data_IF_413223904693
#
_entry.id   IF_413223904693
#
_cell.length_a   1.000
_cell.length_b   1.000
_cell.length_c   1.000
_cell.angle_alpha   90.00
_cell.angle_beta   90.00
_cell.angle_gamma   90.00
#
_symmetry.space_group_name_H-M   'P 1'
#
loop_
_entity.id
_entity.type
_entity.pdbx_description
1 polymer ?
#
# COMPACT_ATOMS: atom_id res chain seq x y z
N UNK A 1 -20.10 1.75 -17.11
CA UNK A 1 -21.11 -0.20 -17.37
C UNK A 1 -20.13 -1.05 -17.09
N UNK A 2 -18.66 -1.07 -16.46
CA UNK A 2 -17.72 -2.21 -16.32
C UNK A 2 -17.56 -3.47 -15.77
N UNK A 3 -19.06 -3.22 -14.90
CA UNK A 3 -19.63 -4.51 -13.89
C UNK A 3 -20.13 -5.07 -14.78
N UNK A 4 -19.34 -6.79 -14.98
CA UNK A 4 -19.77 -8.07 -15.86
C UNK A 4 -19.09 -8.23 -17.00
N UNK A 5 -18.08 -9.40 -16.75
CA UNK A 5 -17.15 -10.21 -17.39
C UNK A 5 -15.75 -10.72 -16.83
N UNK A 6 -15.64 -10.48 -16.14
CA UNK A 6 -14.65 -11.41 -15.22
C UNK A 6 -15.06 -12.45 -14.05
N UNK A 7 -15.44 -13.71 -15.11
CA UNK A 7 -15.55 -14.50 -14.38
C UNK A 7 -14.33 -15.57 -13.74
N UNK A 8 -14.46 -15.77 -12.75
CA UNK A 8 -13.10 -16.15 -12.03
C UNK A 8 -12.08 -16.99 -12.70
N UNK A 9 -11.41 -16.41 -13.38
CA UNK A 9 -9.82 -17.37 -13.78
C UNK A 9 -9.42 -17.53 -12.54
N UNK A 10 -9.25 -18.90 -12.00
CA UNK A 10 -8.30 -19.51 -11.16
C UNK A 10 -6.99 -19.35 -11.24
N UNK A 11 -7.03 -17.71 -10.71
CA UNK A 11 -5.58 -17.52 -10.37
C UNK A 11 -5.12 -18.16 -9.46
N UNK A 12 -3.86 -19.18 -10.12
CA UNK A 12 -3.14 -19.83 -9.57
C UNK A 12 -2.44 -19.06 -8.79
N UNK A 13 -3.17 -19.45 -7.04
CA UNK A 13 -1.90 -18.21 -6.22
C UNK A 13 -0.85 -19.21 -6.96
N UNK A 14 0.32 -19.00 -7.74
CA UNK A 14 1.52 -19.04 -6.55
C UNK A 14 1.43 -19.07 -5.58
N UNK A 15 1.82 -19.90 -4.59
CA UNK A 15 2.21 -19.43 -3.58
C UNK A 15 3.95 -19.29 -3.66
N UNK A 16 3.67 -18.01 -4.08
CA UNK A 16 5.12 -17.87 -3.73
C UNK A 16 6.08 -18.32 -2.16
N UNK A 17 6.30 -19.68 -2.19
CA UNK A 17 6.86 -19.58 -0.93
C UNK A 17 7.59 -18.51 -0.58
N UNK A 18 7.56 -17.90 0.40
CA UNK A 18 8.14 -16.76 1.16
C UNK A 18 8.62 -17.81 2.18
N UNK A 19 9.72 -18.35 1.46
CA UNK A 19 10.48 -18.60 2.16
C UNK A 19 10.85 -17.39 3.46
N UNK A 20 10.45 -17.63 4.60
CA UNK A 20 10.36 -16.91 5.83
C UNK A 20 11.54 -15.76 6.15
N UNK A 21 11.42 -15.20 5.30
CA UNK A 21 12.64 -14.03 5.25
C UNK A 21 11.89 -12.92 6.50
N UNK A 22 13.47 -13.68 7.26
CA UNK A 22 12.64 -12.23 8.42
C UNK A 22 12.84 -11.19 8.21
N UNK A 23 11.85 -10.30 7.93
CA UNK A 23 11.98 -8.77 7.98
C UNK A 23 12.99 -8.14 8.98
N UNK A 24 14.16 -7.92 8.45
CA UNK A 24 15.09 -7.25 9.20
C UNK A 24 14.37 -5.91 9.51
N UNK A 25 14.10 -5.10 10.45
CA UNK A 25 13.84 -3.79 10.32
C UNK A 25 14.74 -2.99 10.19
N UNK A 26 16.08 -2.85 9.58
CA UNK A 26 16.60 -1.54 8.96
C UNK A 26 17.16 -2.31 7.37
N UNK A 27 16.66 -3.42 7.12
CA UNK A 27 16.90 -3.92 5.67
C UNK A 27 15.82 -3.38 4.26
N UNK A 28 15.44 -2.46 3.25
CA UNK A 28 14.88 -2.40 2.60
C UNK A 28 13.84 -3.39 2.27
N UNK A 29 12.60 -3.40 1.83
CA UNK A 29 11.44 -4.55 2.10
C UNK A 29 11.81 -4.99 0.40
N UNK A 30 11.97 -6.32 0.01
CA UNK A 30 11.45 -6.88 -1.12
C UNK A 30 11.24 -6.08 -2.44
N UNK A 31 11.91 -6.33 -3.90
CA UNK A 31 11.20 -5.32 -4.32
C UNK A 31 9.91 -5.54 -5.04
N UNK A 32 9.39 -7.46 -4.78
CA UNK A 32 7.99 -7.45 -5.25
C UNK A 32 7.00 -6.43 -3.90
N UNK A 33 7.23 -5.85 -3.06
CA UNK A 33 6.81 -4.71 -2.05
C UNK A 33 7.19 -3.45 -2.72
N UNK A 34 8.44 -3.16 -2.44
CA UNK A 34 9.11 -1.74 -2.91
C UNK A 34 8.64 -0.93 -4.06
N UNK A 35 8.59 -1.73 -5.04
CA UNK A 35 8.69 -1.70 -5.98
C UNK A 35 6.60 -1.12 -6.41
N UNK A 36 5.91 -1.94 -6.57
CA UNK A 36 4.92 -1.24 -6.46
C UNK A 36 4.01 -0.24 -5.61
N UNK A 37 4.44 -0.15 -4.60
CA UNK A 37 4.44 0.72 -3.61
C UNK A 37 4.52 2.66 -3.91
N UNK A 38 5.87 2.37 -4.55
CA UNK A 38 6.62 3.38 -5.15
C UNK A 38 5.75 3.63 -6.77
N UNK A 39 5.52 2.91 -7.10
CA UNK A 39 4.86 2.67 -8.83
C UNK A 39 3.71 3.35 -8.01
N UNK A 40 2.82 3.25 -7.03
CA UNK A 40 1.15 3.15 -6.48
C UNK A 40 1.24 5.04 -5.80
N UNK A 41 2.51 5.09 -5.72
CA UNK A 41 2.99 6.36 -5.19
C UNK A 41 2.03 6.04 -3.46
N UNK A 42 1.65 5.31 -2.93
CA UNK A 42 1.30 4.76 -1.68
C UNK A 42 2.60 5.16 -0.80
N UNK A 43 4.28 4.69 -1.47
CA UNK A 43 5.28 5.52 -0.24
C UNK A 43 6.39 5.64 -1.56
N UNK A 44 6.66 6.72 -1.51
CA UNK A 44 7.55 7.84 -2.50
C UNK A 44 8.91 7.99 -1.46
N UNK A 45 9.64 8.09 -1.96
CA UNK A 45 11.41 8.11 -0.89
C UNK A 45 11.68 9.37 -1.46
N UNK A 46 12.40 10.29 -1.19
CA UNK A 46 13.13 11.27 -1.43
C UNK A 46 13.59 11.01 -2.80
N UNK A 47 13.87 12.75 -3.34
CA UNK A 47 13.93 13.50 -4.84
C UNK A 47 15.29 12.73 -5.30
N UNK A 48 15.92 11.72 -4.54
CA UNK A 48 17.57 11.55 -4.96
C UNK A 48 17.28 10.67 -5.07
N UNK A 49 16.61 9.34 -4.79
CA UNK A 49 16.21 8.32 -5.19
C UNK A 49 16.63 7.26 -3.95
N UNK A 50 16.46 8.10 -2.25
CA UNK A 50 16.86 7.52 -1.23
C UNK A 50 15.40 6.89 -0.80
N UNK A 51 15.08 6.09 -0.27
CA UNK A 51 13.58 5.57 0.01
C UNK A 51 13.02 5.51 1.41
N UNK A 52 14.72 5.92 2.67
CA UNK A 52 14.43 6.25 3.85
C UNK A 52 14.03 4.96 4.72
N UNK A 53 14.09 3.53 4.19
CA UNK A 53 13.52 2.29 4.67
C UNK A 53 13.76 1.88 5.74
N UNK A 54 14.77 2.86 6.13
CA UNK A 54 15.57 2.47 7.49
C UNK A 54 15.00 3.76 8.68
N UNK A 55 14.43 4.56 8.44
CA UNK A 55 13.55 5.31 8.74
C UNK A 55 12.47 4.88 9.65
N UNK A 56 11.81 6.08 10.67
CA UNK A 56 10.53 5.73 11.48
C UNK A 56 9.82 6.33 10.57
N UNK A 57 8.81 6.26 10.93
CA UNK A 57 7.29 7.13 10.28
C UNK A 57 7.11 7.94 11.55
N UNK A 58 6.28 9.08 11.11
CA UNK A 58 5.58 10.33 11.72
C UNK A 58 4.36 9.72 11.61
N UNK A 59 3.11 9.96 12.28
CA UNK A 59 1.65 9.43 12.18
C UNK A 59 1.17 10.53 11.30
N UNK A 60 1.96 11.90 10.71
CA UNK A 60 1.28 12.31 9.40
C UNK A 60 1.24 11.58 7.97
N UNK A 61 2.62 11.00 7.83
CA UNK A 61 3.16 9.92 7.06
C UNK A 61 1.89 8.56 6.51
N UNK A 62 2.11 8.31 8.23
CA UNK A 62 1.26 6.93 8.31
C UNK A 62 -0.80 7.54 7.78
N UNK A 63 -1.12 8.55 7.88
CA UNK A 63 -1.96 8.81 7.57
C UNK A 63 -2.21 9.12 6.18
N UNK A 64 -1.25 9.44 5.61
CA UNK A 64 -0.92 9.50 4.28
C UNK A 64 -0.85 8.57 3.36
N UNK A 65 0.04 7.41 3.68
CA UNK A 65 0.00 5.83 3.81
C UNK A 65 -1.01 5.55 2.98
N UNK A 66 -1.74 5.52 4.03
CA UNK A 66 -2.80 4.54 4.05
C UNK A 66 -4.18 5.24 3.64
N UNK A 67 -4.15 6.61 2.97
CA UNK A 67 -5.13 7.35 2.74
C UNK A 67 -5.03 7.17 0.46
N UNK A 68 -3.77 7.38 0.94
CA UNK A 68 -2.83 7.00 -0.71
C UNK A 68 -3.39 5.58 -1.26
N UNK A 69 -3.26 4.23 -0.19
CA UNK A 69 -3.38 2.73 -0.33
C UNK A 69 -4.80 2.56 -0.76
N UNK A 70 -5.70 3.53 0.11
CA UNK A 70 -7.26 3.00 -0.26
C UNK A 70 -8.10 3.55 -1.77
N UNK A 71 -6.61 4.46 -2.23
CA UNK A 71 -7.10 4.88 -3.25
C UNK A 71 -7.87 6.47 -3.25
N UNK A 72 -7.22 7.15 -2.05
CA UNK A 72 -7.69 8.54 -1.50
C UNK A 72 -7.20 9.45 -1.96
N UNK A 73 -6.18 9.81 -2.71
CA UNK A 73 -5.31 10.32 -2.86
C UNK A 73 -5.86 11.60 -3.18
N UNK A 74 -6.31 11.96 -4.43
CA UNK A 74 -6.86 12.76 -5.41
C UNK A 74 -7.88 13.21 -4.69
N UNK A 75 -8.61 12.83 -4.07
CA UNK A 75 -9.29 13.12 -3.17
C UNK A 75 -8.78 14.27 -1.98
N UNK A 76 -7.98 13.89 -1.65
CA UNK A 76 -7.18 14.42 -0.50
C UNK A 76 -6.66 15.17 -0.63
N UNK A 77 -6.00 15.33 -2.39
CA UNK A 77 -5.18 16.89 -3.11
C UNK A 77 -6.31 17.78 -3.21
N UNK A 78 -7.71 17.39 -3.82
CA UNK A 78 -8.11 18.22 -4.32
C UNK A 78 -9.54 18.63 -3.45
N UNK A 79 -10.41 18.06 -2.35
CA UNK A 79 -10.82 18.28 -1.70
C UNK A 79 -10.54 20.02 -0.95
N UNK A 80 -11.33 20.70 -1.42
CA UNK A 80 -11.65 22.35 -0.61
C UNK A 80 -12.37 22.04 0.35
N UNK A 81 -13.34 20.92 0.57
CA UNK A 81 -14.71 21.17 1.80
C UNK A 81 -13.68 20.26 2.93
N UNK A 82 -12.65 19.45 2.91
CA UNK A 82 -12.38 19.05 4.33
C UNK A 82 -12.39 20.10 5.11
N UNK A 83 -13.53 19.54 6.35
CA UNK A 83 -13.26 20.97 7.74
C UNK A 83 -11.94 20.24 8.96
N UNK A 84 -11.41 21.10 9.50
CA UNK A 84 -10.44 20.63 10.22
C UNK A 84 -11.18 19.80 11.56
N UNK A 85 -11.02 18.83 12.15
CA UNK A 85 -10.75 17.95 12.61
C UNK A 85 -10.14 17.70 14.19
N UNK A 86 -8.88 18.41 13.96
CA UNK A 86 -7.52 18.59 15.12
C UNK A 86 -7.03 19.78 15.41
N UNK A 87 -6.98 20.25 16.57
CA UNK A 87 -6.80 21.98 16.34
C UNK A 87 -4.78 22.17 16.12
N UNK A 88 -4.48 21.19 16.35
CA UNK A 88 -3.15 21.30 16.05
C UNK A 88 -2.71 20.41 14.60
N UNK A 89 -3.67 20.75 13.79
CA UNK A 89 -2.84 20.45 12.08
C UNK A 89 -3.49 21.81 11.43
N UNK A 90 -2.86 22.23 11.44
CA UNK A 90 -3.12 23.66 10.50
C UNK A 90 -4.11 23.60 8.88
N UNK A 91 -4.34 24.04 8.27
CA UNK A 91 -4.79 23.80 7.06
C UNK A 91 -3.39 23.92 6.03
N UNK A 92 -2.81 24.86 6.37
CA UNK A 92 -1.32 24.65 5.68
C UNK A 92 -0.45 23.68 5.91
N UNK A 93 -0.82 22.78 6.63
CA UNK A 93 -0.09 21.66 6.90
C UNK A 93 0.02 20.77 5.76
N UNK A 94 1.09 20.20 5.13
CA UNK A 94 0.89 19.48 4.41
C UNK A 94 0.11 18.12 4.01
N UNK A 95 -0.36 17.64 5.50
CA UNK A 95 -0.96 16.43 5.48
C UNK A 95 -2.34 16.81 6.26
N UNK A 96 -2.58 17.82 5.84
CA UNK A 96 -4.37 18.37 6.80
C UNK A 96 -5.01 17.93 6.18
N UNK A 97 -5.20 17.25 4.89
CA UNK A 97 -6.39 17.13 4.06
C UNK A 97 -6.06 15.38 4.21
N UNK A 98 -5.18 14.82 4.15
CA UNK A 98 -5.11 13.42 4.44
C UNK A 98 -5.21 13.50 5.87
N UNK A 99 -4.97 13.68 7.01
CA UNK A 99 -5.27 13.19 8.40
C UNK A 99 -6.69 13.72 8.36
N UNK A 100 -7.60 14.64 8.25
CA UNK A 100 -8.66 15.10 8.10
C UNK A 100 -10.00 13.69 7.94
N UNK A 101 -9.56 13.25 6.37
CA UNK A 101 -9.27 12.56 5.66
C UNK A 101 -9.75 10.44 6.48
N UNK A 102 -8.69 10.47 6.80
CA UNK A 102 -8.51 9.21 7.87
C UNK A 102 -9.56 9.40 8.93
N UNK A 103 -9.71 10.26 9.22
CA UNK A 103 -10.61 11.03 10.31
C UNK A 103 -12.08 10.55 10.30
N UNK A 104 -12.18 11.25 9.05
CA UNK A 104 -13.53 11.06 8.28
C UNK A 104 -13.82 9.50 7.92
N UNK A 105 -13.29 8.46 7.68
CA UNK A 105 -12.87 7.15 7.67
C UNK A 105 -13.12 6.16 8.89
N UNK A 106 -12.83 6.76 9.69
CA UNK A 106 -12.63 6.42 11.59
C UNK A 106 -11.36 5.83 11.96
N UNK A 107 -10.23 5.53 10.56
CA UNK A 107 -9.19 5.37 10.58
C UNK A 107 -8.30 6.09 11.96
N UNK A 108 -8.30 7.34 11.76
CA UNK A 108 -7.57 8.13 12.92
C UNK A 108 -8.65 8.70 14.08
N UNK A 109 -8.32 8.80 15.14
CA UNK A 109 -8.88 9.72 16.15
C UNK A 109 -8.73 10.36 17.10
N UNK A 110 -7.40 10.95 16.47
CA UNK A 110 -6.43 11.77 17.68
C UNK A 110 -6.23 10.99 18.83
N UNK A 111 -6.20 12.03 20.05
CA UNK A 111 -5.28 11.63 21.40
C UNK A 111 -6.71 12.15 22.26
N UNK A 112 -6.78 11.62 23.15
CA UNK A 112 -7.73 12.59 24.58
C UNK A 112 -7.57 13.45 24.36
N UNK A 113 -6.37 14.53 24.13
CA UNK A 113 -6.45 15.72 24.48
C UNK A 113 -6.63 16.28 23.01
N UNK A 114 -7.53 15.93 22.06
CA UNK A 114 -8.18 16.24 21.10
C UNK A 114 -7.56 16.46 19.91
N UNK A 115 -6.00 16.25 20.22
CA UNK A 115 -4.67 16.78 19.32
C UNK A 115 -4.48 15.58 18.20
N UNK A 116 -4.04 15.49 17.20
CA UNK A 116 -3.29 14.65 16.11
C UNK A 116 -1.74 14.42 16.53
N UNK A 117 -1.65 15.00 16.88
CA UNK A 117 0.30 15.30 17.14
C UNK A 117 0.80 14.58 15.60
N UNK A 118 1.09 15.69 14.44
CA UNK A 118 1.55 15.10 13.06
C UNK A 118 3.04 14.46 13.09
N UNK A 119 3.16 15.38 13.88
CA UNK A 119 4.69 15.19 13.84
C UNK A 119 5.84 14.46 14.89
N UNK A 120 4.66 13.69 15.89
CA UNK A 120 5.35 12.60 16.42
C UNK A 120 5.30 11.41 15.72
N UNK A 121 6.29 10.62 16.25
CA UNK A 121 6.21 9.08 15.39
C UNK A 121 5.22 8.32 15.79
N UNK A 122 4.74 7.49 15.06
CA UNK A 122 3.94 6.89 15.29
C UNK A 122 4.26 5.08 16.01
N UNK A 123 4.20 4.84 16.61
CA UNK A 123 4.55 3.26 17.51
C UNK A 123 4.03 2.53 16.80
N UNK A 124 4.93 0.90 16.67
CA UNK A 124 4.43 0.12 16.29
C UNK A 124 2.97 -0.25 16.19
N UNK A 125 2.33 -0.56 17.48
CA UNK A 125 0.88 -0.86 18.23
C UNK A 125 -0.22 0.29 17.53
N UNK A 126 0.12 1.47 17.44
CA UNK A 126 -0.28 2.55 16.82
C UNK A 126 -1.09 2.63 15.52
N UNK A 127 -0.16 1.92 14.30
CA UNK A 127 0.03 1.72 13.48
C UNK A 127 -0.69 0.86 12.80
N UNK A 128 -0.47 -0.31 14.01
CA UNK A 128 -1.10 -1.73 13.52
C UNK A 128 -2.90 -1.64 13.83
N UNK A 129 -2.97 -0.28 14.81
CA UNK A 129 -4.74 -0.16 14.77
C UNK A 129 -5.24 0.68 14.10
N UNK A 130 -4.20 1.86 13.25
CA UNK A 130 -4.88 2.37 12.05
C UNK A 130 -4.85 1.57 10.85
N UNK A 131 -4.19 0.26 10.42
CA UNK A 131 -4.45 -0.37 9.54
C UNK A 131 -5.71 -1.50 10.11
N UNK A 132 -5.81 -1.90 11.04
CA UNK A 132 -6.98 -2.60 11.53
C UNK A 132 -8.48 -2.24 11.34
N UNK A 133 -8.45 -0.58 11.46
CA UNK A 133 -9.39 0.31 10.91
C UNK A 133 -9.57 0.06 9.55
N UNK A 134 -8.58 0.16 8.96
CA UNK A 134 -8.30 -0.02 7.48
C UNK A 134 -9.42 -0.76 6.93
N UNK A 135 -8.95 -2.14 7.46
CA UNK A 135 -9.20 -3.39 7.22
C UNK A 135 -10.87 -3.25 7.42
N UNK A 136 -11.51 -2.90 8.13
CA UNK A 136 -12.87 -2.63 8.83
C UNK A 136 -13.29 -1.58 7.59
N UNK A 137 -13.08 -0.52 7.18
CA UNK A 137 -13.59 0.17 6.32
C UNK A 137 -13.38 -0.33 5.02
N UNK A 138 -12.78 -1.83 4.50
CA UNK A 138 -12.29 -2.33 3.31
C UNK A 138 -13.22 -3.26 3.28
N UNK A 139 -14.01 -3.53 4.61
CA UNK A 139 -15.34 -4.60 4.41
C UNK A 139 -14.79 -6.02 4.80
N UNK A 140 -13.66 -5.86 5.50
CA UNK A 140 -13.02 -7.08 6.62
C UNK A 140 -14.01 -7.07 7.69
N UNK A 141 -14.05 -8.43 7.97
CA UNK A 141 -14.69 -9.08 9.01
C UNK A 141 -14.32 -9.73 10.20
N UNK A 142 -14.24 -8.95 11.23
CA UNK A 142 -13.21 -8.96 11.94
C UNK A 142 -13.63 -10.55 13.09
N UNK A 143 -12.55 -11.14 13.63
CA UNK A 143 -12.95 -12.80 13.93
C UNK A 143 -12.91 -12.47 15.70
N UNK A 144 -13.39 -13.54 16.60
CA UNK A 144 -12.92 -13.52 17.98
C UNK A 144 -11.75 -13.43 18.16
N UNK A 145 -11.14 -12.33 18.97
CA UNK A 145 -9.56 -11.79 18.91
C UNK A 145 -8.76 -13.65 18.90
N UNK A 146 -8.07 -14.11 18.24
CA UNK A 146 -6.84 -14.69 18.37
C UNK A 146 -6.18 -14.68 18.57
N UNK A 147 -5.86 -14.82 20.20
CA UNK A 147 -4.61 -14.47 20.64
C UNK A 147 -4.50 -13.39 22.49
N UNK A 148 -3.12 -13.76 22.76
CA UNK A 148 -2.44 -12.02 23.65
C UNK A 148 -1.42 -11.51 23.02
N UNK A 149 -1.96 -10.56 22.70
CA UNK A 149 -0.85 -9.40 22.41
C UNK A 149 -0.04 -8.56 23.75
N UNK A 150 1.40 -8.33 24.13
CA UNK A 150 1.37 -7.58 24.95
C UNK A 150 1.47 -6.13 24.00
N UNK A 151 0.19 -5.37 23.97
CA UNK A 151 0.21 -4.32 23.27
C UNK A 151 -0.74 -3.24 24.39
N UNK A 152 -0.08 -2.44 24.77
CA UNK A 152 -0.47 -1.64 25.80
C UNK A 152 -0.98 0.20 24.90
N UNK A 153 -2.23 0.39 25.64
CA UNK A 153 -3.14 0.19 26.42
C UNK A 153 -4.17 -1.15 25.99
N UNK A 154 -3.99 -2.12 26.93
CA UNK A 154 -5.37 -2.82 26.08
C UNK A 154 -6.26 -2.41 24.98
N UNK A 155 -6.68 -1.50 25.10
CA UNK A 155 -8.30 -1.80 23.88
C UNK A 155 -7.05 -1.13 22.46
N UNK A 156 -6.04 -1.54 22.38
CA UNK A 156 -5.37 -1.30 21.31
C UNK A 156 -4.92 -2.70 20.48
N UNK A 157 -4.57 -3.79 21.65
CA UNK A 157 -4.44 -5.16 21.79
C UNK A 157 -6.02 -5.66 21.13
N UNK A 158 -6.84 -5.48 21.59
CA UNK A 158 -7.97 -5.66 21.21
C UNK A 158 -8.77 -4.92 19.91
N UNK A 159 -8.24 -4.08 19.53
CA UNK A 159 -8.71 -3.59 18.29
C UNK A 159 -7.93 -4.52 16.67
N UNK A 160 -6.29 -4.61 17.31
CA UNK A 160 -5.94 -5.41 16.83
C UNK A 160 -5.91 -7.13 16.19
N UNK A 161 -6.04 -7.34 17.24
CA UNK A 161 -6.51 -9.20 17.87
C UNK A 161 -7.58 -9.48 16.53
N UNK A 162 -8.50 -8.26 16.46
CA UNK A 162 -9.85 -9.08 15.74
C UNK A 162 -9.35 -9.19 13.90
N UNK A 163 -8.38 -8.56 14.19
CA UNK A 163 -8.31 -8.97 12.45
C UNK A 163 -6.50 -9.88 12.47
N UNK A 164 -7.16 -11.32 12.46
CA UNK A 164 -5.81 -11.94 11.82
C UNK A 164 -5.11 -12.31 10.66
N UNK A 165 -5.49 -11.47 9.89
CA UNK A 165 -4.75 -11.31 8.22
C UNK A 165 -3.75 -10.07 8.49
N UNK A 166 -3.90 -9.13 9.69
CA UNK A 166 -2.71 -8.68 10.05
C UNK A 166 -2.00 -9.29 11.12
N UNK A 167 -2.12 -10.18 12.24
CA UNK A 167 -1.50 -11.09 12.48
C UNK A 167 -0.44 -12.23 11.66
N UNK A 168 -1.54 -12.47 10.76
CA UNK A 168 -0.62 -13.81 10.08
C UNK A 168 1.23 -13.10 8.86
N UNK A 169 0.96 -11.45 8.74
CA UNK A 169 1.64 -10.94 8.46
C UNK A 169 2.93 -10.11 9.29
N UNK A 170 2.49 -10.26 10.43
CA UNK A 170 2.92 -9.85 11.63
C UNK A 170 4.45 -10.87 12.51
N UNK A 171 5.58 -10.61 12.02
CA UNK A 171 6.42 -11.32 12.48
C UNK A 171 7.08 -10.99 13.78
N UNK A 172 6.84 -11.33 14.97
CA UNK A 172 7.07 -10.93 16.03
C UNK A 172 9.07 -10.62 16.12
N UNK A 173 9.15 -9.74 15.98
CA UNK A 173 10.73 -9.73 16.50
C UNK A 173 10.71 -10.37 17.66
N UNK A 174 11.90 -11.07 17.71
CA UNK A 174 11.96 -12.13 19.37
C UNK A 174 12.39 -11.27 20.15
N UNK A 175 11.49 -10.53 21.00
CA UNK A 175 11.70 -9.74 22.06
C UNK A 175 11.54 -8.31 21.98
N UNK A 176 11.17 -7.63 21.28
CA UNK A 176 10.41 -6.54 20.70
C UNK A 176 9.11 -6.15 21.20
N UNK A 177 8.86 -4.95 21.84
CA UNK A 177 7.85 -4.32 22.02
C UNK A 177 7.08 -3.81 21.19
N UNK A 178 5.87 -3.67 21.01
CA UNK A 178 4.60 -2.46 19.93
C UNK A 178 4.81 -1.20 20.64
N UNK A 179 5.35 -1.03 21.26
CA UNK A 179 5.56 0.37 21.66
C UNK A 179 6.81 1.28 21.15
N UNK A 180 7.38 0.72 20.27
CA UNK A 180 8.82 0.91 19.26
C UNK A 180 8.03 2.15 18.39
N UNK A 181 9.42 2.88 17.84
CA UNK A 181 8.70 3.52 16.68
C UNK A 181 8.17 2.66 15.33
N UNK A 182 7.78 2.63 14.58
CA UNK A 182 7.71 1.44 13.34
C UNK A 182 8.52 2.03 12.38
N UNK A 183 9.20 1.31 11.64
CA UNK A 183 9.80 1.66 10.64
C UNK A 183 9.54 1.35 9.33
N UNK A 184 9.98 2.39 8.40
CA UNK A 184 9.15 2.46 7.50
C UNK A 184 9.25 1.21 6.04
N UNK A 185 10.44 0.34 6.65
CA UNK A 185 10.58 -0.47 5.53
C UNK A 185 9.54 -2.03 6.13
N UNK A 186 8.87 -2.00 7.42
CA UNK A 186 7.89 -2.80 8.12
C UNK A 186 6.51 -2.12 7.95
N UNK A 187 6.46 -0.80 8.07
CA UNK A 187 5.01 -0.23 7.46
C UNK A 187 4.72 -0.62 6.27
N UNK A 188 5.91 -0.56 5.53
CA UNK A 188 5.44 -0.62 3.24
C UNK A 188 5.14 -2.03 3.63
N UNK A 189 5.57 -3.39 4.15
CA UNK A 189 5.00 -4.50 3.92
C UNK A 189 3.67 -4.94 4.60
N UNK A 190 3.47 -4.18 6.01
CA UNK A 190 2.31 -3.91 6.45
C UNK A 190 1.06 -3.98 5.50
N UNK A 191 1.66 -2.36 4.96
CA UNK A 191 0.05 -1.93 4.21
C UNK A 191 0.53 -2.58 2.52
N UNK A 192 1.20 -3.39 1.90
CA UNK A 192 1.40 -4.44 0.84
C UNK A 192 0.42 -5.33 1.15
N UNK A 193 0.51 -5.71 2.20
CA UNK A 193 0.23 -6.99 2.81
C UNK A 193 -1.46 -6.71 2.48
N UNK A 194 -1.86 -5.84 3.06
CA UNK A 194 -3.37 -5.66 3.47
C UNK A 194 -4.33 -4.97 1.86
N UNK A 195 -3.23 -4.30 1.24
CA UNK A 195 -3.83 -3.83 -0.03
C UNK A 195 -4.10 -4.99 -0.82
N UNK A 196 -2.58 -6.00 -1.05
CA UNK A 196 -2.99 -7.32 -2.10
C UNK A 196 -4.28 -7.78 -1.22
N UNK A 197 -4.11 -8.24 -0.07
CA UNK A 197 -5.84 -9.35 0.49
C UNK A 197 -7.15 -8.44 0.08
N UNK A 198 -6.96 -6.85 -0.34
CA UNK A 198 -8.34 -6.31 -0.79
C UNK A 198 -8.34 -6.23 -2.19
N UNK A 199 -6.95 -6.42 -2.49
CA UNK A 199 -7.15 -6.28 -4.18
C UNK A 199 -6.76 -4.82 -4.70
N UNK A 200 -6.59 -3.90 -3.87
CA UNK A 200 -6.11 -2.22 -4.34
C UNK A 200 -4.73 -2.72 -5.25
N UNK A 201 -3.93 -3.37 -5.18
CA UNK A 201 -2.51 -3.81 -5.83
C UNK A 201 -3.06 -4.87 -6.66
N UNK A 202 -2.31 -4.56 -8.12
CA UNK A 202 -2.12 -5.80 -8.78
C UNK A 202 -0.57 -6.29 -9.57
N UNK A 203 0.13 -6.86 -8.93
CA UNK A 203 1.64 -7.81 -10.06
C UNK A 203 1.49 -8.06 -10.88
N UNK A 204 1.44 -8.31 -12.18
CA UNK A 204 1.08 -9.12 -13.42
C UNK A 204 2.70 -9.18 -13.99
N UNK A 205 3.52 -10.30 -13.85
CA UNK A 205 4.20 -10.54 -14.83
C UNK A 205 4.05 -11.39 -16.26
N UNK A 206 4.56 -10.66 -17.66
CA UNK A 206 4.01 -11.48 -18.59
C UNK A 206 4.96 -11.22 -20.10
N UNK A 207 4.27 -11.36 -20.92
CA UNK A 207 4.74 -10.17 -22.34
C UNK A 207 4.14 -10.07 -22.97
N UNK A 208 4.32 -8.52 -23.23
CA UNK A 208 3.48 -8.01 -24.14
C UNK A 208 3.53 -8.01 -25.26
N UNK A 209 2.21 -8.79 -26.09
CA UNK A 209 2.48 -9.22 -27.20
C UNK A 209 1.88 -7.87 -28.35
N UNK A 210 0.87 -6.99 -28.27
CA UNK A 210 0.45 -6.12 -28.83
C UNK A 210 0.65 -4.46 -28.06
N UNK A 211 1.18 -3.30 -28.62
CA UNK A 211 0.82 -2.02 -28.28
C UNK A 211 -0.14 -1.41 -28.73
N UNK A 212 -0.93 -0.82 -28.11
CA UNK A 212 -1.85 0.47 -28.98
C UNK A 212 -1.91 1.34 -28.44
N UNK A 213 -2.82 2.54 -29.19
CA UNK A 213 -2.50 3.93 -28.96
C UNK A 213 -3.23 4.26 -27.24
N UNK A 214 -3.37 3.94 -26.59
CA UNK A 214 -3.93 3.94 -25.26
C UNK A 214 -4.03 2.20 -24.29
N UNK A 215 -3.42 1.09 -24.92
CA UNK A 215 -3.54 -0.25 -24.49
C UNK A 215 -2.55 -1.22 -24.93
N UNK A 216 -2.16 -1.64 -23.72
CA UNK A 216 -1.17 -2.83 -24.34
C UNK A 216 -2.23 -4.36 -24.33
N UNK A 217 -1.49 -5.24 -24.99
CA UNK A 217 -2.13 -6.74 -24.66
C UNK A 217 -0.97 -7.53 -23.83
N UNK A 218 -1.48 -8.10 -22.34
CA UNK A 218 -0.17 -8.47 -21.67
C UNK A 218 -0.77 -10.45 -21.73
N UNK A 219 0.02 -11.03 -22.09
CA UNK A 219 -0.51 -12.49 -21.67
C UNK A 219 0.92 -13.01 -20.55
N UNK A 220 -0.14 -13.28 -19.32
CA UNK A 220 0.27 -13.54 -18.20
C UNK A 220 1.66 -14.70 -18.67
N UNK A 221 2.16 -14.67 -17.13
CA UNK A 221 3.46 -15.87 -17.27
C UNK A 221 2.82 -17.30 -17.31
N UNK A 222 2.92 -17.82 -17.58
CA UNK A 222 1.88 -19.30 -17.59
C UNK A 222 0.44 -19.17 -17.90
N UNK A 223 -0.18 -18.35 -18.69
CA UNK A 223 -0.82 -18.18 -19.06
C UNK A 223 -1.30 -17.95 -20.79
N UNK A 224 -1.80 -18.94 -21.48
CA UNK A 224 -2.16 -18.93 -22.83
C UNK A 224 -3.51 -17.56 -22.80
N UNK A 225 -3.69 -16.89 -22.01
CA UNK A 225 -5.09 -16.36 -22.37
C UNK A 225 -4.21 -14.59 -22.17
N UNK A 226 -4.98 -13.91 -23.53
CA UNK A 226 -4.53 -12.66 -23.79
C UNK A 226 -5.14 -11.36 -22.55
N UNK A 227 -4.64 -10.61 -21.58
CA UNK A 227 -5.67 -9.62 -21.23
C UNK A 227 -5.55 -7.81 -22.00
N UNK A 228 -6.06 -7.32 -21.80
CA UNK A 228 -6.47 -6.13 -22.59
C UNK A 228 -6.34 -5.29 -21.68
N UNK A 229 -5.30 -4.05 -21.03
CA UNK A 229 -5.10 -2.87 -20.24
C UNK A 229 -4.64 -2.40 -20.84
N UNK A 230 -5.49 -1.21 -20.37
CA UNK A 230 -5.74 0.12 -20.71
C UNK A 230 -4.97 1.09 -20.51
N UNK A 231 -4.16 2.20 -20.62
CA UNK A 231 -2.81 3.01 -20.11
C UNK A 231 -3.66 4.37 -19.91
N UNK A 232 -3.08 5.21 -19.04
CA UNK A 232 -3.24 6.58 -18.67
C UNK A 232 -2.41 7.19 -18.84
N UNK A 233 -2.75 8.32 -19.18
CA UNK A 233 -1.28 9.53 -19.45
C UNK A 233 -0.03 9.21 -18.29
N UNK A 234 -0.61 9.12 -17.13
CA UNK A 234 0.18 9.00 -16.05
C UNK A 234 1.09 7.64 -15.76
N UNK A 235 0.75 6.62 -16.71
CA UNK A 235 1.13 5.35 -16.53
C UNK A 235 2.61 5.94 -17.52
N UNK A 236 3.98 4.86 -16.40
CA UNK A 236 5.39 4.87 -16.38
C UNK A 236 5.85 4.08 -17.11
N UNK A 237 6.76 3.76 -17.71
CA UNK A 237 7.23 2.77 -18.71
C UNK A 237 8.60 2.81 -18.32
N UNK A 238 9.54 1.91 -17.70
CA UNK A 238 10.70 1.91 -17.21
C UNK A 238 11.69 1.13 -17.51
N UNK A 239 12.87 0.92 -18.04
CA UNK A 239 13.86 0.06 -17.69
C UNK A 239 15.13 0.33 -17.02
N UNK A 240 15.34 -0.51 -16.09
CA UNK A 240 16.12 -0.06 -14.80
C UNK A 240 15.59 1.18 -14.22
N UNK A 241 16.46 2.16 -14.18
CA UNK A 241 16.23 3.43 -13.60
C UNK A 241 15.79 5.04 -14.96
N UNK A 242 15.32 4.24 -16.49
CA UNK A 242 15.17 5.39 -16.71
C UNK A 242 13.61 4.53 -17.66
N UNK A 243 12.99 6.10 -17.57
CA UNK A 243 12.19 6.15 -18.22
C UNK A 243 11.95 6.05 -19.98
N UNK A 244 11.25 5.01 -20.40
CA UNK A 244 10.68 4.54 -21.76
C UNK A 244 10.13 4.39 -22.27
N UNK A 245 9.70 5.22 -23.39
CA UNK A 245 8.42 5.66 -24.20
C UNK A 245 7.03 3.87 -24.52
N UNK A 246 6.70 3.96 -24.06
CA UNK A 246 5.43 2.72 -24.57
C UNK A 246 5.12 3.20 -26.08
N UNK A 247 6.17 2.01 -27.06
CA UNK A 247 5.86 2.01 -28.23
C UNK A 247 6.15 0.52 -28.99
N UNK A 248 5.72 0.41 -30.10
CA UNK A 248 6.06 -1.10 -30.51
C UNK A 248 7.28 -1.92 -30.09
N UNK A 249 8.24 -0.97 -29.73
CA UNK A 249 9.19 -1.54 -29.08
C UNK A 249 9.62 -2.64 -28.21
N UNK A 250 8.21 -2.91 -27.24
CA UNK A 250 7.85 -3.61 -26.10
C UNK A 250 7.20 -4.60 -26.29
N UNK A 251 6.86 -4.68 -27.56
CA UNK A 251 6.04 -5.69 -28.39
C UNK A 251 7.00 -7.28 -28.19
N UNK A 252 6.70 -8.26 -27.63
CA UNK A 252 7.22 -9.61 -27.08
C UNK A 252 8.28 -9.45 -26.10
N UNK A 253 7.74 -8.06 -25.41
CA UNK A 253 8.99 -8.36 -24.37
C UNK A 253 8.47 -9.17 -23.07
N UNK A 254 9.20 -9.51 -21.93
CA UNK A 254 8.93 -9.66 -20.62
C UNK A 254 8.47 -8.00 -20.16
N UNK A 255 7.52 -8.28 -19.14
CA UNK A 255 7.14 -7.02 -18.08
C UNK A 255 6.45 -7.74 -17.08
N UNK A 256 6.77 -6.63 -16.09
CA UNK A 256 5.66 -6.55 -15.03
C UNK A 256 5.11 -5.06 -14.89
N UNK A 257 4.07 -5.59 -14.77
CA UNK A 257 2.96 -4.60 -14.91
C UNK A 257 2.16 -4.57 -13.59
N UNK A 258 2.03 -3.19 -13.22
CA UNK A 258 1.71 -2.62 -12.04
C UNK A 258 0.24 -2.19 -11.70
N UNK A 259 -0.74 -2.80 -11.34
CA UNK A 259 -2.05 -2.12 -11.72
C UNK A 259 -2.74 -1.40 -9.97
N UNK A 260 -3.18 -0.22 -9.78
CA UNK A 260 -3.52 -0.14 -8.68
C UNK A 260 -4.88 0.74 -8.80
N UNK A 261 -5.85 1.24 -7.88
CA UNK A 261 -7.13 1.73 -8.23
C UNK A 261 -7.52 2.05 -9.41
N UNK A 262 -7.16 2.74 -10.29
CA UNK A 262 -6.95 4.09 -10.82
C UNK A 262 -6.55 3.35 -12.17
N UNK A 263 -6.14 2.35 -12.55
CA UNK A 263 -5.38 1.65 -13.58
C UNK A 263 -4.04 1.46 -13.79
N UNK A 264 -3.54 1.69 -14.69
CA UNK A 264 -1.85 0.95 -14.94
C UNK A 264 -0.58 2.07 -14.19
N UNK A 265 -0.33 1.87 -13.46
CA UNK A 265 0.56 2.58 -12.14
C UNK A 265 2.11 2.70 -13.01
N UNK A 266 2.31 1.82 -12.90
CA UNK A 266 3.83 1.11 -13.90
C UNK A 266 3.93 0.15 -14.64
N UNK A 267 4.82 0.25 -15.73
CA UNK A 267 5.27 -1.13 -16.79
C UNK A 267 7.15 -1.22 -16.52
N UNK A 268 7.51 -2.02 -16.01
CA UNK A 268 8.90 -2.40 -16.10
C UNK A 268 9.39 -3.39 -17.20
N UNK A 269 10.22 -3.39 -17.59
CA UNK A 269 10.24 -3.88 -18.30
C UNK A 269 11.59 -5.12 -17.80
N UNK A 270 11.78 -6.70 -18.31
CA UNK A 270 12.32 -7.36 -17.59
C UNK A 270 13.66 -8.00 -18.15
N UNK A 271 13.80 -7.56 -19.51
CA UNK A 271 14.53 -8.18 -20.38
C UNK A 271 16.19 -7.66 -20.13
#
# INVERSE_FOLDING_TARGET
MLHRKLAPVALVCSFVLLTHSVVHAALPPPDDVALPLHATGVMVGFGDGYMGWDETLTRAQAAKIIITAMGYEDRARESVTINPRFPDVGRDHWAFRFINLACEFGIVKGYPDRTFKPEKHVTRAEYLVMLARMYHVLGGVGTEGAGSLSIEPQWMAEEVTKVPDLLSVLQPRQGESFDADIMRAEAATLIYCLMDRFGLIYDLIGTVVEVGTNQIVLVPQGSSERIVIGLSSDTKCVQGAQQVSISNNIAGKGARIILGRGGVCALLRID
#
